data_IF_845322129021
#
_entry.id   IF_845322129021
#
_cell.length_a   1.000
_cell.length_b   1.000
_cell.length_c   1.000
_cell.angle_alpha   90.00
_cell.angle_beta   90.00
_cell.angle_gamma   90.00
#
_symmetry.space_group_name_H-M   'P 1'
#
loop_
_entity.id
_entity.type
_entity.pdbx_description
1 polymer ?
#
# COMPACT_ATOMS: atom_id res chain seq x y z
N UNK A 1 -7.07 -13.82 -7.57
CA UNK A 1 -7.48 -12.60 -7.96
C UNK A 1 -6.40 -11.08 -7.50
N UNK A 2 -6.05 -10.18 -8.01
CA UNK A 2 -5.11 -9.33 -7.60
C UNK A 2 -6.49 -8.03 -7.35
N UNK A 3 -6.98 -7.54 -6.32
CA UNK A 3 -7.66 -6.30 -5.82
C UNK A 3 -6.45 -5.16 -5.52
N UNK A 4 -6.69 -4.44 -6.34
CA UNK A 4 -6.35 -2.71 -5.64
C UNK A 4 -6.92 -1.45 -6.12
N UNK A 5 -8.12 -1.30 -4.68
CA UNK A 5 -9.31 -0.85 -4.71
C UNK A 5 -9.34 0.02 -3.39
N UNK A 6 -9.80 0.57 -3.86
CA UNK A 6 -10.28 1.14 -2.24
C UNK A 6 -10.77 0.49 -1.25
N UNK A 7 -10.63 0.57 0.25
CA UNK A 7 -10.85 -0.29 1.20
C UNK A 7 -12.60 -1.07 1.25
N UNK A 8 -13.71 -0.20 0.77
CA UNK A 8 -15.12 -1.06 0.72
C UNK A 8 -15.27 -1.73 -0.55
N UNK A 9 -14.39 -1.33 -1.48
CA UNK A 9 -14.90 -2.70 -2.60
C UNK A 9 -14.31 -3.83 -2.61
N UNK A 10 -12.55 -3.71 -1.59
CA UNK A 10 -11.48 -4.81 -1.19
C UNK A 10 -13.10 -5.69 0.05
N UNK A 11 -13.49 -4.92 0.81
CA UNK A 11 -14.29 -5.78 1.76
C UNK A 11 -15.19 -6.66 1.35
N UNK A 12 -15.70 -5.97 0.13
CA UNK A 12 -16.92 -6.56 -0.69
C UNK A 12 -16.46 -7.82 -1.59
N UNK A 13 -15.59 -7.24 -2.36
CA UNK A 13 -15.31 -8.18 -3.54
C UNK A 13 -13.67 -9.56 -3.07
N UNK A 14 -13.42 -9.23 -1.67
CA UNK A 14 -12.09 -9.97 -1.32
C UNK A 14 -13.03 -11.44 -0.89
N UNK A 15 -13.73 -11.33 0.40
CA UNK A 15 -14.46 -12.07 1.12
C UNK A 15 -15.38 -12.97 -0.04
N UNK A 16 -16.01 -12.07 -1.19
CA UNK A 16 -17.15 -13.29 -1.82
C UNK A 16 -15.99 -14.02 -3.26
N UNK A 17 -14.79 -13.72 -3.80
CA UNK A 17 -14.01 -14.12 -4.32
C UNK A 17 -13.32 -15.17 -3.78
N UNK A 18 -12.81 -14.96 -2.50
CA UNK A 18 -12.57 -16.15 -1.31
C UNK A 18 -13.55 -17.20 -1.53
N UNK A 19 -14.74 -17.06 -1.07
CA UNK A 19 -16.00 -17.71 -1.01
C UNK A 19 -16.15 -18.76 -2.10
N UNK A 20 -16.12 -18.04 -3.87
CA UNK A 20 -15.88 -18.78 -4.97
C UNK A 20 -15.03 -19.27 -5.30
N UNK A 21 -13.52 -19.65 -3.88
CA UNK A 21 -12.44 -20.61 -4.29
C UNK A 21 -10.95 -19.95 -5.28
N UNK A 22 -11.46 -18.53 -5.44
CA UNK A 22 -10.04 -17.94 -5.81
C UNK A 22 -8.85 -17.06 -4.76
N UNK A 23 -7.66 -17.77 -4.30
CA UNK A 23 -6.52 -17.05 -3.67
C UNK A 23 -7.09 -15.56 -3.91
N UNK A 24 -7.19 -14.78 -3.56
CA UNK A 24 -7.24 -13.24 -3.08
C UNK A 24 -5.99 -12.40 -2.43
N UNK A 25 -5.06 -11.61 -3.60
CA UNK A 25 -3.92 -10.81 -3.27
C UNK A 25 -4.43 -9.38 -3.26
N UNK A 26 -4.58 -8.79 -1.89
CA UNK A 26 -5.07 -7.45 -1.82
C UNK A 26 -3.69 -6.43 -0.99
N UNK A 27 -3.61 -5.30 -2.21
CA UNK A 27 -2.95 -4.32 -2.25
C UNK A 27 -3.46 -2.83 -1.20
N UNK A 28 -4.80 -3.23 -0.89
CA UNK A 28 -5.50 -1.91 0.06
C UNK A 28 -4.92 -2.44 1.62
N UNK A 29 -5.67 -1.61 2.25
CA UNK A 29 -5.48 -1.69 3.77
C UNK A 29 -6.69 -2.19 4.22
N UNK A 30 -7.42 -3.26 3.58
CA UNK A 30 -8.94 -3.37 4.40
C UNK A 30 -8.58 -4.58 5.57
N UNK A 31 -7.39 -5.53 4.77
CA UNK A 31 -7.25 -6.89 5.70
C UNK A 31 -5.66 -6.87 6.34
N UNK A 32 -5.03 -5.81 6.19
CA UNK A 32 -4.05 -5.63 7.19
C UNK A 32 -3.67 -6.02 8.33
N UNK A 33 -4.29 -6.01 8.94
CA UNK A 33 -4.66 -6.13 10.23
C UNK A 33 -5.59 -7.08 10.78
N UNK A 34 -5.98 -7.75 10.09
CA UNK A 34 -6.93 -9.27 10.55
C UNK A 34 -6.03 -10.29 10.65
N UNK A 35 -6.20 -10.89 11.76
CA UNK A 35 -5.91 -11.90 12.09
C UNK A 35 -5.29 -13.53 11.43
N UNK A 36 -6.87 -13.65 10.65
CA UNK A 36 -6.79 -14.68 9.67
C UNK A 36 -6.21 -13.79 8.48
N UNK A 37 -5.65 -13.00 7.95
CA UNK A 37 -5.11 -12.63 6.62
C UNK A 37 -3.69 -12.48 7.11
N UNK A 38 -2.60 -12.97 6.40
CA UNK A 38 -1.11 -12.93 6.35
C UNK A 38 -0.82 -11.57 6.00
N UNK A 39 -0.15 -10.43 6.08
CA UNK A 39 0.56 -9.64 5.69
C UNK A 39 1.99 -10.00 5.03
N UNK A 40 2.06 -10.00 3.94
CA UNK A 40 3.41 -10.91 3.65
C UNK A 40 4.48 -9.89 2.54
N UNK A 41 5.95 -9.88 3.04
CA UNK A 41 6.58 -9.34 2.21
C UNK A 41 7.38 -10.77 1.62
N UNK A 42 7.15 -11.33 0.62
CA UNK A 42 8.28 -12.64 0.09
C UNK A 42 9.40 -12.99 0.41
N UNK A 43 10.11 -11.57 0.01
CA UNK A 43 11.54 -11.63 0.92
C UNK A 43 11.55 -11.72 2.34
N UNK A 44 10.84 -11.70 3.27
CA UNK A 44 10.62 -11.35 4.45
C UNK A 44 9.68 -12.38 5.24
N UNK A 45 8.62 -12.67 5.32
CA UNK A 45 7.98 -13.98 5.61
C UNK A 45 6.93 -14.50 4.78
N UNK A 46 8.06 -14.91 3.50
CA UNK A 46 6.99 -16.03 2.59
C UNK A 46 6.41 -16.99 3.34
N UNK A 47 6.62 -17.64 4.39
CA UNK A 47 5.83 -18.75 4.94
C UNK A 47 4.33 -18.53 5.72
N UNK A 48 4.17 -17.25 5.46
CA UNK A 48 3.07 -16.44 5.93
C UNK A 48 1.99 -17.05 5.36
N UNK A 49 1.85 -16.92 4.03
CA UNK A 49 1.06 -17.08 2.98
C UNK A 49 0.67 -18.13 3.84
N UNK A 50 1.26 -19.49 4.28
CA UNK A 50 0.42 -20.64 4.28
C UNK A 50 -0.90 -21.07 5.02
N UNK A 51 -0.70 -19.88 6.41
CA UNK A 51 -2.26 -19.57 7.29
C UNK A 51 -3.35 -18.65 6.76
N UNK A 52 -3.31 -18.28 5.25
CA UNK A 52 -4.15 -17.57 4.39
C UNK A 52 -5.79 -18.86 4.76
N UNK A 53 -6.87 -17.85 4.75
CA UNK A 53 -8.04 -18.52 4.44
C UNK A 53 -8.68 -17.34 2.74
N UNK A 54 -7.84 -17.47 2.29
CA UNK A 54 -8.25 -17.25 0.73
C UNK A 54 -7.92 -15.88 0.36
N UNK A 55 -7.26 -14.86 1.51
CA UNK A 55 -7.24 -13.72 1.57
C UNK A 55 -5.89 -13.77 1.76
N UNK A 56 -4.73 -12.97 1.09
CA UNK A 56 -3.53 -12.47 1.35
C UNK A 56 -3.46 -11.23 1.18
N UNK A 57 -2.79 -10.50 2.54
CA UNK A 57 -2.59 -8.47 2.15
C UNK A 57 -1.51 -8.56 1.60
N UNK A 58 -0.96 -7.54 0.76
CA UNK A 58 0.35 -7.06 1.02
C UNK A 58 0.31 -5.38 1.45
N UNK A 59 1.59 -5.15 2.28
CA UNK A 59 2.23 -3.83 2.82
C UNK A 59 1.53 -2.86 2.69
N UNK A 60 2.01 -1.44 2.81
CA UNK A 60 1.70 -0.45 2.10
C UNK A 60 3.33 -0.01 1.15
N UNK A 61 3.02 0.85 0.33
CA UNK A 61 3.87 1.00 -0.75
C UNK A 61 5.47 1.68 -0.10
N UNK A 62 5.27 2.12 1.56
CA UNK A 62 6.30 2.21 1.75
C UNK A 62 6.72 1.97 2.71
N UNK A 63 6.12 0.94 3.65
CA UNK A 63 6.63 -0.46 4.26
C UNK A 63 7.27 -1.27 3.71
N UNK A 64 6.47 -1.70 2.50
CA UNK A 64 7.54 -2.88 1.55
C UNK A 64 8.96 -3.02 1.65
N UNK A 65 9.36 -1.61 1.04
CA UNK A 65 11.22 -1.22 0.77
C UNK A 65 11.79 -1.11 2.43
N UNK A 66 10.82 -0.61 3.11
CA UNK A 66 11.88 -0.16 3.99
C UNK A 66 12.07 -1.75 5.10
N UNK A 67 10.97 -2.41 5.11
CA UNK A 67 11.19 -3.55 5.53
C UNK A 67 12.20 -4.81 5.07
N UNK A 68 12.09 -4.52 3.71
CA UNK A 68 13.36 -5.26 3.20
C UNK A 68 14.14 -5.21 3.93
N UNK A 69 14.48 -3.76 3.64
CA UNK A 69 16.23 -3.33 4.32
C UNK A 69 16.17 -3.80 5.64
N UNK A 70 14.97 -3.49 6.51
CA UNK A 70 15.63 -3.93 8.02
C UNK A 70 15.53 -5.45 8.25
N UNK A 71 15.22 -5.98 7.33
CA UNK A 71 15.25 -7.57 7.13
C UNK A 71 16.44 -8.23 6.92
N UNK A 72 17.49 -7.07 5.97
CA UNK A 72 18.64 -7.67 5.98
C UNK A 72 19.27 -7.14 7.05
N UNK A 73 19.15 -5.89 7.45
CA UNK A 73 19.61 -5.26 9.06
C UNK A 73 19.68 -6.55 10.04
N UNK A 74 18.01 -6.61 10.47
CA UNK A 74 18.30 -7.74 11.57
C UNK A 74 18.49 -9.29 11.09
N UNK A 75 19.27 -9.73 10.22
CA UNK A 75 20.04 -10.97 10.64
C UNK A 75 21.40 -10.62 11.17
N UNK A 76 21.88 -9.47 11.89
CA UNK A 76 22.97 -9.08 11.45
C UNK A 76 23.54 -8.43 13.13
N UNK A 77 22.01 -7.61 13.43
CA UNK A 77 22.06 -6.98 14.80
C UNK A 77 20.76 -7.11 15.43
N UNK A 78 20.31 -6.60 16.26
CA UNK A 78 18.72 -6.57 16.89
C UNK A 78 18.61 -4.47 16.54
N UNK A 79 17.51 -4.54 15.91
CA UNK A 79 16.58 -3.02 15.80
C UNK A 79 15.83 -3.25 16.88
N UNK A 80 16.31 -1.87 17.79
CA UNK A 80 15.56 -1.58 18.72
C UNK A 80 14.21 -0.56 18.60
N UNK A 81 14.35 0.07 17.53
CA UNK A 81 13.79 1.44 17.36
C UNK A 81 14.16 2.11 15.42
N UNK A 82 12.74 2.24 14.65
CA UNK A 82 13.30 3.00 13.83
C UNK A 82 12.63 4.37 13.34
N UNK A 83 13.53 5.47 13.19
CA UNK A 83 13.03 6.42 12.62
C UNK A 83 13.06 6.92 11.25
N UNK A 84 11.70 7.05 10.55
CA UNK A 84 11.77 7.62 9.25
C UNK A 84 10.92 8.59 9.06
N UNK A 85 11.40 9.19 7.87
CA UNK A 85 10.75 10.51 7.02
C UNK A 85 10.51 10.10 5.91
N UNK A 86 9.07 10.28 4.95
CA UNK A 86 8.86 9.80 3.77
C UNK A 86 9.07 10.94 3.00
N UNK A 87 9.55 10.44 1.79
CA UNK A 87 9.53 11.55 0.79
C UNK A 87 8.69 10.77 -0.62
N UNK A 88 7.13 10.96 -0.56
CA UNK A 88 6.59 10.21 -1.72
C UNK A 88 5.83 10.56 -2.70
N UNK A 89 5.46 9.97 -3.98
CA UNK A 89 5.67 10.62 -4.98
C UNK A 89 3.68 10.57 -4.88
N UNK A 90 3.42 11.88 -5.77
CA UNK A 90 1.72 11.84 -5.60
C UNK A 90 1.17 11.09 -6.00
N UNK A 91 1.88 9.99 -6.97
CA UNK A 91 1.28 8.97 -7.92
C UNK A 91 0.75 7.79 -6.83
N UNK A 92 0.57 8.02 -5.37
CA UNK A 92 0.65 6.70 -4.74
C UNK A 92 -1.07 7.21 -4.23
N UNK A 93 -1.56 8.57 -4.09
CA UNK A 93 -2.84 8.43 -3.93
C UNK A 93 -4.04 8.84 -5.66
N UNK A 94 -3.12 8.22 -6.80
CA UNK A 94 -3.90 7.65 -7.76
C UNK A 94 -3.72 9.01 -8.53
N UNK A 95 -4.27 8.72 -10.12
CA UNK A 95 -4.21 9.42 -11.14
C UNK A 95 -4.54 10.85 -10.86
N UNK A 96 -5.66 10.89 -10.12
CA UNK A 96 -6.14 12.52 -10.28
C UNK A 96 -5.21 13.44 -9.38
N UNK A 97 -4.48 12.90 -8.48
CA UNK A 97 -3.44 13.47 -7.69
C UNK A 97 -2.06 13.86 -8.71
N UNK A 98 -1.66 12.98 -9.43
CA UNK A 98 -0.68 13.01 -10.46
C UNK A 98 -1.03 14.02 -11.68
N UNK A 99 -2.36 14.19 -11.87
CA UNK A 99 -3.01 15.48 -12.74
C UNK A 99 -2.68 16.71 -12.11
N UNK A 100 -3.52 16.54 -10.89
CA UNK A 100 -3.26 17.94 -10.00
C UNK A 100 -1.86 18.66 -10.15
N UNK A 101 -1.27 17.69 -9.83
CA UNK A 101 0.31 18.21 -9.33
C UNK A 101 1.10 18.86 -10.50
N UNK A 102 0.52 17.82 -11.81
CA UNK A 102 0.60 18.90 -13.32
C UNK A 102 0.49 20.27 -13.35
N UNK A 103 -0.95 20.15 -13.35
CA UNK A 103 -1.52 21.47 -13.44
C UNK A 103 -1.14 22.59 -12.43
N UNK A 104 -0.83 22.16 -11.17
CA UNK A 104 -0.72 23.11 -10.25
C UNK A 104 0.73 23.70 -10.51
N UNK A 105 1.74 23.04 -11.08
CA UNK A 105 2.98 23.20 -11.96
C UNK A 105 2.80 24.43 -12.85
N UNK A 106 2.51 24.03 -13.85
CA UNK A 106 1.54 24.99 -14.63
C UNK A 106 1.53 25.99 -14.64
N UNK A 107 0.28 25.96 -13.52
CA UNK A 107 -0.32 27.39 -13.09
C UNK A 107 0.72 28.24 -12.19
N UNK A 108 1.38 27.64 -11.48
CA UNK A 108 2.47 28.44 -11.11
C UNK A 108 3.33 28.87 -11.68
N UNK A 109 4.35 28.02 -12.90
CA UNK A 109 4.77 28.66 -13.90
C UNK A 109 3.91 29.71 -14.85
N UNK A 110 3.10 30.05 -14.90
CA UNK A 110 1.90 30.55 -15.79
C UNK A 110 1.68 32.17 -14.12
N UNK A 111 2.62 32.06 -13.37
CA UNK A 111 1.82 32.92 -12.39
C UNK A 111 0.51 33.27 -12.04
N UNK A 112 -0.05 32.10 -12.41
CA UNK A 112 -1.59 32.00 -12.09
C UNK A 112 -2.14 31.17 -10.63
N UNK A 113 -3.35 31.68 -10.78
CA UNK A 113 -3.83 30.98 -9.27
C UNK A 113 -4.27 29.87 -9.12
N UNK A 114 -3.33 29.00 -8.40
CA UNK A 114 -3.10 27.69 -8.32
C UNK A 114 -4.22 27.07 -7.69
N UNK A 115 -5.22 26.01 -8.41
CA UNK A 115 -6.41 25.37 -7.80
C UNK A 115 -5.67 24.07 -6.93
N UNK A 116 -6.14 23.96 -5.66
CA UNK A 116 -5.90 22.34 -5.30
C UNK A 116 -7.46 21.80 -5.10
N UNK A 117 -7.49 20.54 -5.05
CA UNK A 117 -8.88 19.82 -5.02
C UNK A 117 -8.36 18.62 -4.35
N UNK A 118 -7.53 17.68 -4.66
CA UNK A 118 -6.93 16.44 -3.80
C UNK A 118 -6.16 16.56 -2.87
N UNK A 119 -5.10 17.55 -3.12
CA UNK A 119 -4.41 17.72 -1.86
C UNK A 119 -4.62 19.75 -1.18
N UNK A 120 -5.58 19.83 -0.69
CA UNK A 120 -6.10 21.04 -0.40
C UNK A 120 -5.41 22.14 0.49
N UNK A 121 -4.05 21.08 0.97
CA UNK A 121 -3.25 22.17 2.03
C UNK A 121 -1.92 22.38 1.34
#
# INVERSE_FOLDING_TARGET
VFISADSEVSKNLAPAAAADGALVIDDGSAFRMKENVPLVIPEVNEEDINFHEGIISIPNCTTTPLVMVLHSIRQVAKIDRVQVATYQAVSGSGTSAVVELQQQTEEFLAKKKINKNVYPH
#
